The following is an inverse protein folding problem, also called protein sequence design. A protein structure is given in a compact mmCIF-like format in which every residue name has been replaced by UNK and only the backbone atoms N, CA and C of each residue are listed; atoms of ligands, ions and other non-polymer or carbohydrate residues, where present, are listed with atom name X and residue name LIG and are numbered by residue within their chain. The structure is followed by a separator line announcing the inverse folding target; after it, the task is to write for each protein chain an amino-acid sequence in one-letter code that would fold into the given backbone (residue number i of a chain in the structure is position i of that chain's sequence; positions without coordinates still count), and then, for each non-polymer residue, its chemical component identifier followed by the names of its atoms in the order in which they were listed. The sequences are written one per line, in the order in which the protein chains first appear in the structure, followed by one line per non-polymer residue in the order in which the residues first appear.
data_IF_506599794118
#
_entry.id   IF_506599794118
#
_cell.length_a   1.000
_cell.length_b   1.000
_cell.length_c   1.000
_cell.angle_alpha   90.00
_cell.angle_beta   90.00
_cell.angle_gamma   90.00
#
_symmetry.space_group_name_H-M   'P 1'
#
loop_
_entity.id
_entity.type
_entity.pdbx_description
1 polymer ?
#
# COMPACT_ATOMS: atom_id res chain seq x y z
N UNK A 1 -6.80 61.04 21.36
CA UNK A 1 -5.95 60.47 21.18
C UNK A 1 -6.88 58.85 21.28
N UNK A 2 -7.43 58.22 19.75
CA UNK A 2 -8.07 57.50 19.26
C UNK A 2 -7.23 56.26 19.36
N UNK A 3 -7.41 54.60 20.31
CA UNK A 3 -6.75 54.19 20.33
C UNK A 3 -7.50 52.84 19.07
N UNK A 4 -7.05 52.56 17.92
CA UNK A 4 -7.48 51.94 16.68
C UNK A 4 -7.10 50.30 17.12
N UNK A 5 -7.94 49.48 17.69
CA UNK A 5 -8.16 47.94 18.26
C UNK A 5 -7.86 47.43 16.91
N UNK A 6 -6.60 47.03 16.75
CA UNK A 6 -6.25 45.63 15.50
C UNK A 6 -6.89 44.52 15.99
N UNK A 7 -8.17 44.09 15.41
CA UNK A 7 -8.72 43.11 15.23
C UNK A 7 -7.60 42.27 14.16
N UNK A 8 -6.85 41.25 14.84
CA UNK A 8 -6.03 40.25 14.09
C UNK A 8 -7.13 39.37 13.14
N UNK A 9 -7.77 39.52 12.13
CA UNK A 9 -8.45 37.85 11.22
C UNK A 9 -7.55 36.96 11.49
N UNK A 10 -8.33 35.97 12.78
CA UNK A 10 -8.08 34.57 12.73
C UNK A 10 -8.95 33.80 11.61
N UNK A 11 -7.69 33.63 10.98
CA UNK A 11 -7.67 33.30 9.67
C UNK A 11 -8.44 31.76 9.66
N UNK A 12 -9.28 31.75 9.08
CA UNK A 12 -10.98 30.10 9.62
C UNK A 12 -10.26 29.53 9.26
N UNK A 13 -9.94 28.25 10.15
CA UNK A 13 -9.33 26.66 10.15
C UNK A 13 -10.16 26.19 8.87
N UNK A 14 -9.46 25.74 7.83
CA UNK A 14 -9.50 25.26 6.65
C UNK A 14 -10.80 23.69 6.67
N UNK A 15 -12.00 23.17 5.96
CA UNK A 15 -12.60 21.98 6.44
C UNK A 15 -12.38 21.03 6.04
N UNK A 16 -12.50 20.04 6.84
CA UNK A 16 -12.02 18.50 6.48
C UNK A 16 -12.38 18.39 4.85
N UNK A 17 -13.75 18.78 4.55
CA UNK A 17 -13.82 18.85 3.08
C UNK A 17 -13.37 19.46 2.05
N UNK A 18 -12.34 20.54 2.76
CA UNK A 18 -11.27 21.93 1.62
C UNK A 18 -9.95 20.66 1.15
N UNK A 19 -9.80 19.81 2.52
CA UNK A 19 -8.65 19.27 2.83
C UNK A 19 -8.56 17.92 1.79
N UNK A 20 -9.57 17.01 1.82
CA UNK A 20 -9.81 15.99 1.36
C UNK A 20 -9.70 15.83 0.11
N UNK A 21 -9.64 17.20 -0.67
CA UNK A 21 -9.58 17.93 -2.40
C UNK A 21 -8.60 18.01 -2.73
N UNK A 22 -7.31 17.94 -1.94
CA UNK A 22 -6.21 18.32 -2.03
C UNK A 22 -5.79 17.11 -2.80
N UNK A 23 -4.79 17.50 -3.90
CA UNK A 23 -3.74 16.65 -4.20
C UNK A 23 -2.78 15.65 -3.35
N UNK A 24 -3.35 14.39 -3.17
CA UNK A 24 -2.05 13.90 -2.14
C UNK A 24 -1.34 13.33 -3.31
N UNK A 25 -0.42 12.66 -2.02
CA UNK A 25 0.97 12.64 -2.69
C UNK A 25 0.57 10.57 -3.01
N UNK A 26 -0.50 10.23 -2.34
CA UNK A 26 -1.01 8.86 -2.88
C UNK A 26 -1.48 8.68 -3.91
N UNK A 27 -1.86 9.65 -4.71
CA UNK A 27 -2.64 9.88 -6.34
C UNK A 27 -1.37 9.82 -7.25
N UNK A 28 0.13 9.95 -6.92
CA UNK A 28 1.12 9.93 -7.58
C UNK A 28 1.29 8.39 -8.19
N UNK A 29 1.37 7.44 -7.18
CA UNK A 29 1.29 6.07 -7.59
C UNK A 29 0.03 5.80 -8.45
N UNK A 30 -1.28 6.05 -8.60
CA UNK A 30 -2.17 5.61 -8.75
C UNK A 30 -2.13 6.09 -10.61
N UNK A 31 -1.77 7.56 -10.80
CA UNK A 31 -1.44 8.40 -12.03
C UNK A 31 -0.55 7.47 -12.51
N UNK A 32 0.43 7.30 -11.84
CA UNK A 32 2.10 6.28 -12.92
C UNK A 32 1.56 4.78 -13.11
N UNK A 33 0.59 4.51 -12.40
CA UNK A 33 0.33 2.67 -12.83
C UNK A 33 -0.80 3.07 -14.14
N UNK A 34 -1.88 4.46 -14.34
CA UNK A 34 -2.39 4.31 -15.54
C UNK A 34 -2.15 4.89 -16.54
N UNK A 35 -0.86 5.87 -16.07
CA UNK A 35 -0.30 6.46 -17.57
C UNK A 35 0.73 5.09 -17.99
N UNK A 36 0.63 4.27 -16.97
CA UNK A 36 2.05 3.60 -17.55
C UNK A 36 1.20 2.37 -17.98
N UNK A 37 0.15 1.78 -18.36
CA UNK A 37 -0.82 1.27 -19.05
C UNK A 37 -1.90 1.51 -20.33
N UNK A 38 -1.58 3.04 -20.47
CA UNK A 38 -1.81 3.47 -21.68
C UNK A 38 -0.63 3.76 -22.43
N UNK A 39 0.51 4.35 -21.63
CA UNK A 39 1.54 3.84 -22.50
C UNK A 39 2.21 2.56 -23.14
N UNK A 40 2.49 1.69 -22.11
CA UNK A 40 2.65 0.06 -22.10
C UNK A 40 1.37 -0.45 -23.13
N UNK A 41 0.25 -0.59 -22.83
CA UNK A 41 -0.56 -1.65 -23.56
C UNK A 41 -0.76 -2.68 -22.33
N UNK A 42 -2.00 -3.41 -22.54
CA UNK A 42 -2.46 -4.65 -22.15
C UNK A 42 -1.64 -5.85 -21.29
N UNK A 43 -1.48 -5.95 -20.65
CA UNK A 43 -0.51 -8.00 -20.37
C UNK A 43 -0.81 -8.57 -22.01
N UNK A 44 -0.11 -9.06 -22.09
CA UNK A 44 -0.01 -10.64 -23.40
C UNK A 44 -0.12 -12.02 -22.77
N UNK A 45 0.01 -12.78 -23.42
CA UNK A 45 -0.01 -14.17 -22.85
C UNK A 45 1.73 -14.28 -22.75
N UNK A 46 2.50 -13.59 -23.22
CA UNK A 46 3.84 -14.06 -23.55
C UNK A 46 4.40 -12.38 -22.41
N UNK A 47 3.79 -11.10 -21.96
CA UNK A 47 4.49 -10.16 -21.35
C UNK A 47 3.46 -9.93 -20.39
N UNK A 48 4.13 -9.77 -19.21
CA UNK A 48 3.26 -9.59 -18.06
C UNK A 48 4.24 -8.41 -17.12
N UNK A 49 3.16 -6.71 -16.87
CA UNK A 49 3.70 -6.16 -16.40
C UNK A 49 3.64 -6.54 -15.03
N UNK A 50 4.33 -5.78 -14.26
CA UNK A 50 4.59 -6.38 -12.85
C UNK A 50 5.04 -4.58 -11.62
N UNK A 51 4.01 -4.46 -11.13
CA UNK A 51 4.58 -2.97 -10.12
C UNK A 51 4.86 -3.33 -8.68
N UNK A 52 6.49 -2.93 -8.97
CA UNK A 52 7.11 -3.09 -7.68
C UNK A 52 7.28 -1.59 -7.06
N UNK A 53 6.40 -1.56 -5.88
CA UNK A 53 6.72 -0.50 -5.06
C UNK A 53 7.18 -0.86 -3.18
N UNK A 54 7.50 0.38 -2.83
CA UNK A 54 8.04 0.18 -1.07
C UNK A 54 6.45 0.56 -0.53
N UNK A 55 6.66 0.56 1.19
CA UNK A 55 5.74 0.88 1.67
C UNK A 55 4.68 2.03 1.60
N UNK A 56 4.88 3.16 1.04
CA UNK A 56 4.99 4.27 0.39
C UNK A 56 3.26 3.83 0.22
N UNK A 57 3.78 2.85 -1.16
CA UNK A 57 2.90 2.62 -1.70
C UNK A 57 1.17 1.40 -1.20
N UNK A 58 1.54 1.06 -0.10
CA UNK A 58 0.53 0.22 0.71
C UNK A 58 -0.63 1.04 1.10
N UNK A 59 -1.32 1.32 -0.37
CA UNK A 59 -2.96 1.94 -0.02
C UNK A 59 -4.07 0.98 -1.14
N UNK A 60 -5.23 0.65 -0.35
CA UNK A 60 -6.05 0.02 -0.92
C UNK A 60 -6.62 0.20 -2.61
N UNK A 61 -6.20 1.75 -2.75
CA UNK A 61 -6.36 1.86 -4.55
C UNK A 61 -5.35 1.55 -5.44
N UNK A 62 -4.23 1.38 -4.89
CA UNK A 62 -3.20 0.90 -5.56
C UNK A 62 -3.54 -0.88 -6.00
N UNK A 63 -3.97 -1.64 -5.11
CA UNK A 63 -3.75 -2.82 -5.51
C UNK A 63 -5.16 -2.61 -6.54
N UNK A 64 -6.00 -1.77 -6.06
CA UNK A 64 -7.33 -2.08 -6.93
C UNK A 64 -6.99 -1.74 -8.15
N UNK A 65 -6.23 -0.44 -8.54
CA UNK A 65 -5.73 0.01 -9.82
C UNK A 65 -4.52 -1.09 -10.82
N UNK A 66 -3.91 -1.96 -9.80
CA UNK A 66 -3.24 -2.54 -10.54
C UNK A 66 -3.88 -3.82 -11.03
N UNK A 67 -4.88 -4.30 -10.30
CA UNK A 67 -5.80 -5.25 -11.12
C UNK A 67 -6.88 -4.97 -11.84
N UNK A 68 -7.50 -3.39 -12.26
CA UNK A 68 -8.40 -2.81 -13.14
C UNK A 68 -7.61 -2.36 -13.97
N UNK A 69 -6.18 -2.06 -14.63
CA UNK A 69 -4.84 -2.18 -15.18
C UNK A 69 -4.39 -3.36 -15.98
N UNK A 70 -4.81 -4.63 -15.36
CA UNK A 70 -4.15 -6.11 -15.59
C UNK A 70 -2.68 -6.32 -15.19
N UNK A 71 -2.39 -5.32 -14.82
CA UNK A 71 -0.50 -5.79 -14.06
C UNK A 71 -1.15 -6.47 -12.67
N UNK A 72 0.21 -7.16 -12.73
CA UNK A 72 0.70 -7.79 -11.32
C UNK A 72 1.06 -6.85 -10.72
N UNK A 73 1.42 -7.29 -9.19
CA UNK A 73 2.07 -6.36 -8.55
C UNK A 73 2.74 -7.12 -7.18
N UNK A 74 3.90 -6.70 -6.56
CA UNK A 74 4.54 -6.70 -5.19
C UNK A 74 5.12 -5.35 -4.58
N UNK A 75 4.08 -5.32 -3.67
CA UNK A 75 4.05 -3.92 -2.80
C UNK A 75 4.44 -4.78 -1.15
N UNK A 76 5.38 -3.38 -0.45
CA UNK A 76 5.63 -3.83 0.38
C UNK A 76 4.60 -3.48 1.71
N UNK A 77 4.07 -4.16 2.44
CA UNK A 77 3.19 -3.67 3.06
C UNK A 77 3.78 -3.07 4.36
N UNK A 78 2.88 -2.04 4.83
CA UNK A 78 3.02 -1.03 5.57
C UNK A 78 1.93 -1.80 7.03
N UNK A 79 0.99 -1.55 6.61
CA UNK A 79 -0.12 -1.87 7.39
C UNK A 79 -0.54 -3.06 7.82
N UNK A 80 -0.84 -3.24 9.15
CA UNK A 80 -1.31 -4.67 9.48
C UNK A 80 -3.05 -4.66 8.95
N UNK A 81 -3.64 -4.97 7.66
CA UNK A 81 -4.91 -4.97 7.09
C UNK A 81 -5.72 -6.12 7.91
N UNK A 82 -6.85 -5.95 7.52
CA UNK A 82 -7.91 -6.37 7.95
C UNK A 82 -8.34 -7.90 6.40
N UNK A 83 -8.79 -8.58 7.54
CA UNK A 83 -8.77 -9.76 6.12
C UNK A 83 -10.28 -10.06 6.26
N UNK A 84 -11.09 -10.53 5.07
CA UNK A 84 -12.29 -11.45 5.36
C UNK A 84 -12.53 -11.79 5.80
N UNK A 85 -13.64 -12.51 6.73
CA UNK A 85 -13.55 -13.69 7.64
C UNK A 85 -13.87 -14.60 7.10
N UNK A 86 -13.19 -16.01 7.22
CA UNK A 86 -13.04 -17.51 6.41
C UNK A 86 -14.19 -18.09 7.20
N UNK A 87 -14.43 -19.24 7.23
CA UNK A 87 -15.17 -20.31 7.36
C UNK A 87 -14.61 -20.68 8.79
N UNK A 88 -12.87 -20.79 9.04
CA UNK A 88 -12.71 -21.36 9.85
C UNK A 88 -12.46 -19.95 11.32
N UNK A 89 -13.25 -20.66 12.07
CA UNK A 89 -12.90 -19.79 13.51
C UNK A 89 -11.89 -18.95 14.39
N UNK A 90 -10.61 -19.75 13.95
CA UNK A 90 -9.44 -20.00 14.39
C UNK A 90 -8.07 -19.05 13.43
N UNK A 91 -9.07 -18.49 12.47
CA UNK A 91 -7.96 -18.36 11.10
C UNK A 91 -8.08 -16.70 11.58
N UNK A 92 -6.57 -16.44 11.89
CA UNK A 92 -6.59 -14.54 12.82
C UNK A 92 -7.28 -13.62 11.53
N UNK A 93 -7.44 -12.26 12.41
CA UNK A 93 -8.65 -11.76 11.50
C UNK A 93 -7.81 -10.71 10.22
N UNK A 94 -6.25 -10.78 10.88
CA UNK A 94 -5.02 -9.25 10.12
C UNK A 94 -4.24 -10.47 9.79
N UNK A 95 -3.19 -9.59 8.93
CA UNK A 95 -2.78 -10.29 7.69
C UNK A 95 -1.28 -10.42 8.36
N UNK A 96 -0.81 -10.26 9.30
CA UNK A 96 0.71 -10.23 9.80
C UNK A 96 0.01 -11.66 10.83
N UNK A 97 -0.84 -11.70 11.38
CA UNK A 97 -0.92 -13.14 12.08
C UNK A 97 -1.86 -14.10 11.26
N UNK A 98 -2.37 -13.86 10.49
CA UNK A 98 -2.65 -15.09 9.68
C UNK A 98 -1.54 -15.11 8.74
N UNK A 99 -0.26 -14.81 8.67
CA UNK A 99 0.55 -15.15 7.63
C UNK A 99 1.58 -16.21 8.35
N UNK A 100 1.33 -15.44 10.20
CA UNK A 100 2.39 -15.99 11.06
C UNK A 100 1.75 -17.71 11.45
N UNK A 101 0.86 -18.08 10.95
CA UNK A 101 -0.29 -19.51 11.15
C UNK A 101 0.23 -20.25 9.89
N UNK A 102 0.90 -19.92 9.27
CA UNK A 102 1.21 -20.58 7.87
C UNK A 102 2.70 -21.48 8.11
N UNK A 103 2.89 -22.78 7.45
CA UNK A 103 4.47 -23.26 7.39
C UNK A 103 5.76 -22.29 6.71
N UNK A 104 6.63 -22.50 7.00
CA UNK A 104 7.55 -21.86 6.08
C UNK A 104 8.02 -22.61 5.21
N UNK A 105 7.84 -21.72 3.93
CA UNK A 105 8.11 -22.44 2.81
C UNK A 105 9.53 -22.54 2.32
N UNK A 106 10.10 -21.80 2.59
CA UNK A 106 11.54 -21.95 2.32
C UNK A 106 12.11 -20.82 3.44
N UNK A 107 13.83 -20.98 3.05
CA UNK A 107 14.67 -19.69 4.32
C UNK A 107 15.69 -19.48 3.01
N UNK A 108 16.24 -18.17 3.33
CA UNK A 108 16.71 -17.45 2.27
C UNK A 108 17.67 -16.36 3.20
N UNK A 109 19.16 -16.40 2.49
CA UNK A 109 20.07 -15.81 3.32
C UNK A 109 19.89 -14.49 2.74
N UNK A 110 20.43 -12.80 3.48
CA UNK A 110 20.21 -11.72 2.84
C UNK A 110 21.86 -11.77 1.95
N UNK A 111 22.33 -10.93 1.28
CA UNK A 111 23.71 -10.16 1.21
C UNK A 111 23.40 -8.71 1.58
N UNK A 112 24.44 -8.37 2.09
CA UNK A 112 24.57 -6.87 2.57
C UNK A 112 24.85 -6.10 1.34
N UNK A 113 24.61 -5.24 1.64
CA UNK A 113 24.56 -4.03 0.22
C UNK A 113 25.75 -3.26 0.68
N UNK A 114 26.52 -2.52 -0.72
CA UNK A 114 27.96 -1.69 -0.52
C UNK A 114 27.72 -0.61 0.91
N UNK A 115 28.85 -0.75 1.60
CA UNK A 115 29.10 0.21 2.87
C UNK A 115 28.54 -0.62 4.18
N UNK A 116 28.21 -1.82 4.57
CA UNK A 116 27.75 -1.84 5.79
C UNK A 116 28.75 -3.56 6.07
N UNK A 117 28.83 -3.78 7.04
CA UNK A 117 29.76 -5.04 7.23
C UNK A 117 28.39 -6.08 7.08
N UNK A 118 29.03 -6.90 6.38
CA UNK A 118 27.80 -8.12 5.82
C UNK A 118 28.22 -8.80 7.12
N UNK A 119 26.62 -8.84 7.04
CA UNK A 119 26.30 -10.27 8.44
C UNK A 119 24.73 -10.75 7.68
N UNK A 120 25.18 -11.95 7.39
CA UNK A 120 24.15 -12.85 6.65
C UNK A 120 22.84 -12.74 7.55
N UNK A 121 21.83 -12.78 7.11
CA UNK A 121 20.26 -12.31 7.84
C UNK A 121 19.55 -14.04 7.29
N UNK A 122 19.77 -14.70 8.13
CA UNK A 122 18.29 -16.23 7.81
C UNK A 122 16.62 -15.56 7.34
N UNK A 123 16.56 -15.69 6.55
CA UNK A 123 14.59 -14.80 6.14
C UNK A 123 14.08 -16.37 6.26
N UNK A 124 12.90 -16.49 6.95
CA UNK A 124 12.17 -17.80 6.69
C UNK A 124 10.95 -16.67 5.87
N UNK A 125 10.72 -17.37 4.72
CA UNK A 125 9.51 -17.03 4.11
C UNK A 125 8.25 -18.16 3.81
N UNK A 126 7.16 -17.41 4.10
CA UNK A 126 5.58 -17.79 4.34
C UNK A 126 5.22 -17.28 3.44
N UNK A 127 3.89 -18.16 2.47
CA UNK A 127 3.35 -17.36 1.54
C UNK A 127 1.87 -18.16 1.96
N UNK A 128 0.49 -17.22 1.29
CA UNK A 128 -1.01 -17.37 1.62
C UNK A 128 -1.61 -16.79 0.51
N UNK A 129 -2.58 -17.08 -0.26
CA UNK A 129 -3.78 -16.53 -0.97
C UNK A 129 -4.74 -15.70 0.20
N UNK A 130 -4.88 -14.54 -0.07
CA UNK A 130 -5.65 -13.63 0.85
C UNK A 130 -6.62 -12.92 0.48
N UNK A 131 -7.82 -12.49 0.71
CA UNK A 131 -9.07 -11.42 0.54
C UNK A 131 -8.45 -10.41 1.79
N UNK A 132 -8.46 -8.61 1.48
CA UNK A 132 -8.06 -7.75 2.06
C UNK A 132 -9.76 -7.06 2.28
N UNK A 133 -9.97 -6.62 3.40
CA UNK A 133 -11.24 -6.47 3.81
C UNK A 133 -10.96 -4.89 3.70
N UNK A 134 -11.40 -4.26 2.81
CA UNK A 134 -11.37 -2.42 2.32
C UNK A 134 -12.44 -1.86 3.99
N UNK A 135 -11.85 -0.70 4.35
CA UNK A 135 -12.82 0.14 5.51
C UNK A 135 -13.98 0.17 4.52
N UNK A 136 -15.38 0.27 5.54
CA UNK A 136 -16.60 0.49 4.63
C UNK A 136 -16.19 2.48 3.84
N UNK A 137 -16.49 1.86 2.53
CA UNK A 137 -16.36 2.73 1.43
C UNK A 137 -15.22 3.50 0.98
N UNK A 138 -14.63 2.70 0.83
CA UNK A 138 -13.19 2.43 -0.13
C UNK A 138 -13.73 0.80 -0.73
N UNK A 139 -12.80 1.02 -2.32
CA UNK A 139 -13.36 0.29 -3.13
C UNK A 139 -11.68 -1.28 -2.69
#
# INVERSE_FOLDING_TARGET
MGAARRHARRRKAESTYARSLRARESQYWLRAIRSSREALGPSTAETRYVVVADQGADIFDNFATCRACDFGFVLRVYQDRALVATTSPDDAPHLMARLAQQPVKTHRTSRSTPGTTARPAWLAARVRVLTLDPAPGRP
#
